data_IF_796674962011
#
_entry.id   IF_796674962011
#
_cell.length_a   1.000
_cell.length_b   1.000
_cell.length_c   1.000
_cell.angle_alpha   90.00
_cell.angle_beta   90.00
_cell.angle_gamma   90.00
#
_symmetry.space_group_name_H-M   'P 1'
#
loop_
_entity.id
_entity.type
_entity.pdbx_description
1 polymer ?
#
# COMPACT_ATOMS: atom_id res chain seq x y z
N UNK A 1 -3.49 -4.48 -12.05
CA UNK A 1 -3.72 -3.54 -13.37
C UNK A 1 -4.49 -2.98 -13.77
N UNK A 2 -4.86 -2.29 -14.51
CA UNK A 2 -5.84 -1.21 -15.04
C UNK A 2 -6.41 -1.23 -16.40
N UNK A 3 -5.63 -2.40 -17.42
CA UNK A 3 -5.61 -2.03 -18.36
C UNK A 3 -7.11 -1.74 -19.71
N UNK A 4 -8.39 -1.69 -18.64
CA UNK A 4 -9.48 -1.74 -19.72
C UNK A 4 -9.49 -0.33 -19.40
N UNK A 5 -8.99 0.58 -18.85
CA UNK A 5 -8.98 1.97 -18.63
C UNK A 5 -8.43 3.07 -18.89
N UNK A 6 -8.55 3.55 -19.53
CA UNK A 6 -7.55 5.32 -19.95
C UNK A 6 -7.00 6.03 -19.60
N UNK A 7 -6.11 6.53 -19.12
CA UNK A 7 -5.62 8.13 -18.10
C UNK A 7 -6.95 8.99 -17.62
N UNK A 8 -7.59 8.96 -18.56
CA UNK A 8 -8.60 10.14 -18.28
C UNK A 8 -10.17 9.22 -17.83
N UNK A 9 -10.01 7.85 -17.37
CA UNK A 9 -11.06 7.38 -16.98
C UNK A 9 -10.58 6.70 -15.35
N UNK A 10 -9.22 7.00 -15.10
CA UNK A 10 -8.82 7.16 -13.85
C UNK A 10 -8.22 8.13 -12.71
N UNK A 11 -8.86 8.19 -11.79
CA UNK A 11 -8.82 8.81 -10.21
C UNK A 11 -8.18 8.43 -9.17
N UNK A 12 -7.13 9.32 -8.93
CA UNK A 12 -6.07 8.83 -7.76
C UNK A 12 -5.99 10.21 -6.87
N UNK A 13 -6.46 9.65 -5.81
CA UNK A 13 -7.16 10.55 -4.65
C UNK A 13 -6.33 9.81 -3.32
N UNK A 14 -5.56 10.96 -2.66
CA UNK A 14 -4.81 11.00 -0.80
C UNK A 14 -5.72 11.31 -0.19
N UNK A 15 -6.89 10.49 0.55
CA UNK A 15 -7.11 11.28 1.68
C UNK A 15 -6.78 10.56 3.28
N UNK A 16 -5.83 11.70 4.01
CA UNK A 16 -5.36 10.97 4.90
C UNK A 16 -4.34 9.99 4.84
N UNK A 17 -5.01 8.90 5.69
CA UNK A 17 -3.32 7.71 5.84
C UNK A 17 -4.34 6.78 4.36
N UNK A 18 -5.01 7.20 3.44
CA UNK A 18 -5.28 6.59 2.41
C UNK A 18 -5.55 6.63 1.39
N UNK A 19 -5.07 5.39 0.05
CA UNK A 19 -5.14 6.11 -1.34
C UNK A 19 -6.44 5.15 -1.87
N UNK A 20 -7.18 6.33 -2.38
CA UNK A 20 -8.39 6.28 -3.53
C UNK A 20 -7.74 5.69 -5.15
N UNK A 21 -8.31 4.80 -5.33
CA UNK A 21 -8.37 4.71 -6.88
C UNK A 21 -9.73 4.01 -7.21
N UNK A 22 -10.07 4.92 -8.49
CA UNK A 22 -11.41 5.05 -8.84
C UNK A 22 -11.24 4.79 -10.90
N UNK A 23 -11.83 4.31 -11.25
CA UNK A 23 -11.95 4.15 -12.34
C UNK A 23 -13.02 3.68 -13.16
N UNK A 24 -13.89 4.47 -13.76
CA UNK A 24 -14.72 4.64 -14.33
C UNK A 24 -14.65 4.95 -16.19
N UNK A 25 -15.11 3.47 -16.72
CA UNK A 25 -15.37 3.80 -17.96
C UNK A 25 -16.98 3.72 -18.74
N UNK A 26 -17.34 4.42 -19.05
CA UNK A 26 -18.73 4.78 -19.08
C UNK A 26 -19.41 3.84 -20.09
N UNK A 27 -20.47 3.54 -20.80
CA UNK A 27 -21.14 2.60 -21.63
C UNK A 27 -20.34 3.38 -23.18
N UNK A 28 -19.77 1.91 -23.51
CA UNK A 28 -19.30 2.02 -24.93
C UNK A 28 -19.43 1.14 -25.81
N UNK A 29 -19.88 1.56 -27.06
CA UNK A 29 -20.14 0.27 -27.97
C UNK A 29 -18.88 -0.55 -28.43
N UNK A 30 -18.75 -2.03 -27.76
CA UNK A 30 -17.79 -2.84 -28.45
C UNK A 30 -18.37 -3.38 -29.53
N UNK A 31 -17.35 -4.60 -30.27
CA UNK A 31 -18.23 -5.54 -31.34
C UNK A 31 -18.98 -6.14 -31.15
N UNK A 32 -19.55 -6.40 -29.84
CA UNK A 32 -20.59 -7.40 -28.87
C UNK A 32 -21.62 -6.80 -28.39
N UNK A 33 -21.60 -5.58 -28.31
CA UNK A 33 -22.31 -4.65 -27.85
C UNK A 33 -22.00 -3.43 -26.88
N UNK A 34 -22.69 -3.45 -25.58
CA UNK A 34 -22.23 -1.92 -24.57
C UNK A 34 -21.35 -2.80 -23.47
N UNK A 35 -20.62 -2.35 -23.30
CA UNK A 35 -19.76 -2.19 -22.05
C UNK A 35 -19.19 -1.04 -21.31
N UNK A 36 -19.80 -0.83 -20.19
CA UNK A 36 -18.84 0.04 -18.93
C UNK A 36 -18.35 -1.00 -17.93
N UNK A 37 -17.55 -0.21 -17.08
CA UNK A 37 -16.89 -0.81 -16.23
C UNK A 37 -16.49 0.04 -15.07
N UNK A 38 -16.68 -0.08 -13.81
CA UNK A 38 -16.41 0.59 -12.62
C UNK A 38 -15.64 -0.42 -11.57
N UNK A 39 -14.64 0.51 -10.87
CA UNK A 39 -13.96 -0.30 -9.96
C UNK A 39 -13.64 0.95 -8.68
N UNK A 40 -13.09 0.67 -7.37
CA UNK A 40 -13.34 1.78 -6.41
C UNK A 40 -12.16 0.61 -5.53
N UNK A 41 -11.42 1.00 -5.27
CA UNK A 41 -10.02 0.65 -4.56
C UNK A 41 -9.28 1.51 -3.29
N UNK A 42 -9.03 0.88 -2.48
CA UNK A 42 -9.02 1.62 -1.41
C UNK A 42 -7.57 1.11 -0.81
N UNK A 43 -6.57 1.90 -0.37
CA UNK A 43 -5.10 1.50 -0.09
C UNK A 43 -4.58 1.91 1.39
N UNK A 44 -4.24 1.49 2.74
CA UNK A 44 -4.11 2.13 3.49
C UNK A 44 -2.16 2.94 3.23
N UNK A 45 -1.95 3.66 3.44
CA UNK A 45 -0.62 4.48 3.47
C UNK A 45 0.01 3.78 4.69
N UNK A 46 0.67 3.65 5.16
CA UNK A 46 2.28 2.82 5.79
C UNK A 46 2.44 4.10 6.52
N UNK A 47 2.30 4.51 7.76
CA UNK A 47 2.86 5.16 8.67
C UNK A 47 4.18 6.15 8.73
N UNK A 48 5.17 5.48 7.62
CA UNK A 48 6.09 5.71 7.72
C UNK A 48 6.11 6.43 6.07
N UNK A 49 5.33 6.47 5.48
CA UNK A 49 5.48 7.37 3.80
C UNK A 49 4.47 8.62 3.99
N UNK A 50 5.02 9.70 3.32
CA UNK A 50 4.68 11.11 4.09
C UNK A 50 3.22 10.75 2.56
N UNK A 51 1.97 11.20 3.05
CA UNK A 51 1.33 11.49 1.81
C UNK A 51 1.18 12.55 1.08
N UNK A 52 1.65 13.19 1.30
CA UNK A 52 2.00 14.74 0.29
C UNK A 52 2.91 14.36 -0.93
N UNK A 53 3.93 13.75 -0.53
CA UNK A 53 5.31 13.13 -1.50
C UNK A 53 4.49 12.42 -2.50
N UNK A 54 3.26 11.83 -2.08
CA UNK A 54 2.90 10.28 -2.99
C UNK A 54 2.78 10.68 -4.49
N UNK A 55 3.26 10.22 -5.59
CA UNK A 55 3.24 10.31 -7.01
C UNK A 55 2.43 9.12 -7.74
N UNK A 56 1.85 9.41 -9.00
CA UNK A 56 1.43 7.98 -9.45
C UNK A 56 1.95 8.30 -10.96
N UNK A 57 1.53 7.03 -11.39
CA UNK A 57 2.31 6.65 -12.96
C UNK A 57 1.47 5.20 -13.79
N UNK A 58 1.31 5.83 -15.00
CA UNK A 58 0.52 4.55 -15.45
C UNK A 58 1.17 4.34 -16.38
N UNK A 59 1.70 3.05 -17.00
CA UNK A 59 2.45 2.42 -17.84
C UNK A 59 1.80 1.99 -19.47
N UNK A 60 2.42 1.81 -20.58
CA UNK A 60 1.67 1.35 -21.27
C UNK A 60 1.13 0.46 -21.83
N UNK A 61 1.55 -0.99 -20.71
CA UNK A 61 1.12 -1.98 -20.54
C UNK A 61 -0.20 -1.92 -19.26
N UNK A 62 -1.12 -0.58 -18.97
CA UNK A 62 -1.66 -0.82 -18.25
C UNK A 62 -1.86 -0.86 -16.83
N UNK A 63 -0.23 -0.57 -16.04
CA UNK A 63 -0.10 -0.95 -14.64
C UNK A 63 -0.07 0.67 -14.16
N UNK A 64 -1.16 0.67 -13.64
CA UNK A 64 -0.99 1.53 -12.33
C UNK A 64 -0.01 1.90 -10.87
N UNK A 65 1.26 2.56 -11.03
CA UNK A 65 2.11 2.31 -10.04
C UNK A 65 1.88 3.89 -9.23
N UNK A 66 1.72 3.53 -7.41
CA UNK A 66 1.71 4.56 -6.74
C UNK A 66 3.16 4.51 -5.66
N UNK A 67 3.91 5.94 -6.03
CA UNK A 67 4.79 5.56 -4.89
C UNK A 67 5.03 7.03 -3.91
N UNK A 68 5.74 6.28 -3.01
CA UNK A 68 5.41 7.48 -1.92
C UNK A 68 7.36 7.49 -1.41
N UNK A 69 8.20 8.60 -0.89
CA UNK A 69 8.97 8.16 -0.01
C UNK A 69 9.04 7.85 1.30
N UNK A 70 9.71 6.74 2.02
CA UNK A 70 9.25 6.91 3.19
C UNK A 70 10.34 7.80 3.92
N UNK A 71 9.61 8.22 5.35
CA UNK A 71 10.57 8.94 5.99
C UNK A 71 11.42 7.86 6.90
N UNK A 72 12.81 8.61 6.67
CA UNK A 72 13.58 7.73 6.63
C UNK A 72 13.79 7.53 8.24
N UNK A 73 13.63 6.29 9.14
CA UNK A 73 14.46 6.31 10.27
C UNK A 73 15.61 6.64 11.15
N UNK A 74 15.20 8.18 11.29
CA UNK A 74 17.21 8.74 11.71
C UNK A 74 16.81 8.81 13.18
N UNK A 75 16.79 7.43 13.86
CA UNK A 75 16.75 7.46 15.36
C UNK A 75 17.84 7.11 15.68
N UNK A 76 18.72 7.65 16.88
CA UNK A 76 19.82 7.55 17.18
C UNK A 76 19.80 6.15 17.38
N UNK A 77 21.30 5.58 17.09
CA UNK A 77 21.40 4.03 17.34
C UNK A 77 21.88 3.76 18.80
N UNK A 78 20.96 2.49 19.14
CA UNK A 78 20.74 2.72 20.77
C UNK A 78 21.60 1.22 21.11
N UNK A 79 22.70 1.50 21.86
CA UNK A 79 23.12 -0.18 21.79
C UNK A 79 22.07 -0.57 23.30
N UNK A 80 21.88 -1.84 22.98
CA UNK A 80 21.13 -2.62 24.20
C UNK A 80 21.81 -3.45 24.95
N UNK A 81 22.62 -3.28 26.07
CA UNK A 81 22.94 -3.78 26.72
C UNK A 81 22.32 -5.77 27.17
N UNK A 82 23.06 -6.80 27.03
CA UNK A 82 22.74 -8.40 27.49
C UNK A 82 23.05 -8.47 28.69
N UNK A 83 22.25 -8.94 29.79
CA UNK A 83 22.85 -8.94 31.13
C UNK A 83 22.04 -10.13 30.85
N UNK A 84 23.01 -11.06 31.94
CA UNK A 84 22.58 -12.62 32.39
C UNK A 84 21.81 -12.52 33.36
N UNK A 85 20.63 -12.89 33.38
CA UNK A 85 19.96 -13.23 34.69
C UNK A 85 20.70 -14.36 35.27
N UNK A 86 20.94 -14.95 36.65
CA UNK A 86 20.70 -16.04 37.02
C UNK A 86 19.86 -17.28 37.49
N UNK A 87 18.60 -16.54 37.50
CA UNK A 87 17.60 -17.64 37.66
C UNK A 87 16.94 -18.25 36.17
N UNK A 88 17.00 -19.47 36.61
CA UNK A 88 16.88 -20.44 35.75
C UNK A 88 15.35 -20.40 34.78
N UNK A 89 15.61 -20.33 33.45
CA UNK A 89 14.54 -19.47 32.42
C UNK A 89 13.18 -20.72 32.91
N UNK A 90 13.57 -21.92 33.07
CA UNK A 90 12.04 -23.24 33.36
C UNK A 90 12.45 -24.17 34.80
N UNK A 91 11.82 -23.78 35.68
CA UNK A 91 11.62 -24.39 37.07
C UNK A 91 11.47 -25.93 36.42
N UNK A 92 12.58 -26.92 36.49
CA UNK A 92 12.16 -28.08 35.96
C UNK A 92 10.62 -29.20 36.89
N UNK A 93 10.05 -29.48 36.03
CA UNK A 93 8.68 -30.25 36.93
C UNK A 93 9.32 -31.46 37.57
N UNK A 94 9.18 -31.62 38.93
CA UNK A 94 9.20 -32.86 39.71
C UNK A 94 9.16 -34.08 39.23
N UNK A 95 10.11 -34.73 39.03
CA UNK A 95 10.13 -36.36 38.76
C UNK A 95 9.30 -37.09 40.31
N UNK A 96 8.44 -37.92 40.13
CA UNK A 96 8.15 -39.20 41.09
C UNK A 96 8.93 -40.31 41.04
#
# INVERSE_FOLDING_TARGET
>A
DVKHFSPEELKVKGLGDVIEVHGKHEERQDEHGFISREFHRKYRIPADVDPLAITSSLSSDGVLTVNGPRKQASGPERTIPITREEKPAVTAAPKK
#
